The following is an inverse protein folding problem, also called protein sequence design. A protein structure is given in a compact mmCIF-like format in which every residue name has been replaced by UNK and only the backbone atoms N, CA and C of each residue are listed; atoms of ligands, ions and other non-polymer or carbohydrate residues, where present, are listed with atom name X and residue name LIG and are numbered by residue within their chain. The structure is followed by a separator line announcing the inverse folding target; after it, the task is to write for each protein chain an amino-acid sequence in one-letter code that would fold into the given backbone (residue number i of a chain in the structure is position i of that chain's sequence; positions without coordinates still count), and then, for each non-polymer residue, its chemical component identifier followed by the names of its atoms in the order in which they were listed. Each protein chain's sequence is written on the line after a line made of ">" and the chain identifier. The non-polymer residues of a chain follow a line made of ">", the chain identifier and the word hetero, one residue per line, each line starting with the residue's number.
data_IF_505327772932
#
_entry.id   IF_505327772932
#
_cell.length_a   1.000
_cell.length_b   1.000
_cell.length_c   1.000
_cell.angle_alpha   90.00
_cell.angle_beta   90.00
_cell.angle_gamma   90.00
#
_symmetry.space_group_name_H-M   'P 1'
#
loop_
_entity.id
_entity.type
_entity.pdbx_description
1 polymer ?
#
# COMPACT_ATOMS: atom_id res chain seq x y z
N UNK A 1 23.83 22.69 -49.49
CA UNK A 1 23.34 21.33 -50.02
C UNK A 1 23.24 20.59 -48.29
N UNK A 2 21.91 20.52 -47.84
CA UNK A 2 21.83 20.49 -46.34
C UNK A 2 20.68 18.99 -46.67
N UNK A 3 20.96 18.01 -46.44
CA UNK A 3 20.50 16.85 -46.65
C UNK A 3 19.28 16.66 -45.74
N UNK A 4 18.23 16.70 -45.90
CA UNK A 4 16.84 16.10 -45.57
C UNK A 4 17.13 15.05 -45.28
N UNK A 5 17.02 14.24 -43.93
CA UNK A 5 16.23 12.99 -43.82
C UNK A 5 15.22 13.00 -43.03
N UNK A 6 14.11 12.02 -43.83
CA UNK A 6 12.57 11.85 -43.50
C UNK A 6 12.73 11.61 -42.17
N UNK A 7 11.72 11.56 -41.29
CA UNK A 7 11.60 11.07 -39.40
C UNK A 7 11.04 9.60 -39.87
N UNK A 8 11.78 8.87 -39.04
CA UNK A 8 11.55 7.01 -39.39
C UNK A 8 10.09 6.98 -38.75
N UNK A 9 9.36 6.17 -39.37
CA UNK A 9 8.53 5.43 -39.31
C UNK A 9 8.33 4.58 -37.48
N UNK A 10 7.81 5.59 -37.12
CA UNK A 10 7.46 4.79 -35.35
C UNK A 10 6.63 3.70 -36.13
N UNK A 11 7.08 2.10 -36.09
CA UNK A 11 6.19 0.75 -35.59
C UNK A 11 5.19 0.81 -35.11
N UNK A 12 4.34 1.05 -35.57
CA UNK A 12 2.68 0.62 -35.25
C UNK A 12 2.44 -1.16 -35.92
N UNK A 13 3.31 -1.91 -35.05
CA UNK A 13 3.35 -3.12 -34.98
C UNK A 13 1.56 -3.72 -34.74
N UNK A 14 0.49 -3.39 -35.42
CA UNK A 14 -0.41 -3.69 -35.61
C UNK A 14 -0.48 -4.92 -35.74
N UNK A 15 -0.06 -6.05 -35.00
CA UNK A 15 -0.70 -7.41 -35.03
C UNK A 15 -2.02 -7.60 -34.82
N UNK A 16 -2.43 -7.87 -36.09
CA UNK A 16 -4.40 -8.13 -36.42
C UNK A 16 -3.83 -9.58 -36.73
N UNK A 17 -3.56 -10.34 -35.92
CA UNK A 17 -3.73 -12.15 -36.27
C UNK A 17 -5.18 -12.94 -35.81
N UNK A 18 -6.13 -12.70 -36.48
CA UNK A 18 -7.05 -13.33 -36.04
C UNK A 18 -6.55 -14.93 -35.93
N UNK A 19 -7.17 -15.20 -34.56
CA UNK A 19 -6.78 -16.70 -34.16
C UNK A 19 -5.75 -17.34 -33.35
N UNK A 20 -4.49 -16.33 -33.18
CA UNK A 20 -3.47 -16.72 -32.65
C UNK A 20 -4.05 -16.86 -30.78
N UNK A 21 -4.98 -17.69 -30.10
CA UNK A 21 -4.96 -18.03 -28.78
C UNK A 21 -3.96 -17.02 -28.18
N UNK A 22 -4.24 -16.24 -27.14
CA UNK A 22 -3.47 -15.39 -26.58
C UNK A 22 -2.76 -16.41 -25.59
N UNK A 23 -1.17 -16.36 -25.06
CA UNK A 23 -0.86 -16.70 -24.57
C UNK A 23 -1.41 -16.57 -23.06
N UNK A 24 -1.85 -17.97 -22.67
CA UNK A 24 -2.91 -17.81 -21.54
C UNK A 24 -2.03 -17.15 -19.48
N UNK A 25 -0.62 -16.56 -19.96
CA UNK A 25 -0.20 -16.04 -19.55
C UNK A 25 -0.56 -14.45 -19.51
N UNK A 26 -1.43 -13.40 -20.26
CA UNK A 26 -2.16 -12.39 -20.35
C UNK A 26 -3.49 -12.33 -19.98
N UNK A 27 -4.29 -13.53 -19.23
CA UNK A 27 -5.65 -13.72 -18.51
C UNK A 27 -5.34 -12.72 -17.13
N UNK A 28 -6.39 -11.72 -17.22
CA UNK A 28 -6.62 -11.19 -16.31
C UNK A 28 -7.67 -12.14 -15.43
N UNK A 29 -7.50 -12.22 -14.20
CA UNK A 29 -8.08 -13.14 -12.73
C UNK A 29 -8.84 -12.27 -11.80
N UNK A 30 -8.11 -11.28 -11.65
CA UNK A 30 -8.80 -9.96 -11.27
C UNK A 30 -8.55 -8.88 -10.99
N UNK A 31 -9.06 -7.56 -11.26
CA UNK A 31 -8.42 -6.31 -11.26
C UNK A 31 -9.74 -5.22 -10.15
N UNK A 32 -8.94 -4.85 -10.09
CA UNK A 32 -9.57 -3.43 -9.07
C UNK A 32 -9.22 -1.69 -9.45
N UNK A 33 -9.73 -0.89 -8.90
CA UNK A 33 -9.53 0.50 -8.77
C UNK A 33 -7.36 0.19 -9.00
N UNK A 34 -6.96 0.03 -8.30
CA UNK A 34 -5.84 -0.37 -7.94
C UNK A 34 -4.12 -1.32 -8.13
N UNK A 35 -4.68 -2.36 -8.75
CA UNK A 35 -3.85 -3.47 -9.09
C UNK A 35 -5.35 -4.12 -10.14
N UNK A 36 -4.35 -4.82 -11.00
CA UNK A 36 -4.69 -6.34 -11.75
C UNK A 36 -4.03 -7.47 -11.77
N UNK A 37 -4.30 -8.44 -11.47
CA UNK A 37 -3.40 -10.05 -11.58
C UNK A 37 -3.82 -10.66 -12.72
N UNK A 38 -3.23 -11.16 -13.07
CA UNK A 38 -2.29 -11.95 -14.22
C UNK A 38 -1.91 -12.73 -13.20
N UNK A 39 -2.30 -14.43 -14.10
CA UNK A 39 -1.65 -15.37 -14.16
C UNK A 39 -0.13 -15.60 -13.81
N UNK A 40 0.68 -14.77 -14.78
CA UNK A 40 2.38 -14.37 -14.65
C UNK A 40 3.00 -13.56 -13.33
N UNK A 41 1.43 -12.23 -13.24
CA UNK A 41 2.31 -10.84 -12.65
C UNK A 41 0.99 -10.28 -11.87
N UNK A 42 1.89 -9.22 -10.58
CA UNK A 42 0.46 -8.43 -10.20
C UNK A 42 1.18 -7.27 -10.81
N UNK A 43 0.25 -6.22 -11.73
CA UNK A 43 0.25 -4.58 -11.63
C UNK A 43 -0.20 -3.98 -10.66
N UNK A 44 0.40 -2.77 -10.39
CA UNK A 44 0.41 -2.06 -9.55
C UNK A 44 -0.12 -0.81 -10.31
N UNK A 45 -1.41 -0.16 -10.02
CA UNK A 45 -1.76 0.86 -10.93
C UNK A 45 -0.88 2.10 -10.11
N UNK A 46 -0.75 3.01 -11.20
CA UNK A 46 -0.11 5.00 -10.78
C UNK A 46 0.53 4.08 -9.33
N UNK A 47 1.46 3.60 -9.72
CA UNK A 47 2.56 3.27 -8.81
C UNK A 47 3.52 4.49 -8.65
N UNK A 48 4.52 4.50 -10.02
CA UNK A 48 5.31 5.96 -10.05
C UNK A 48 4.61 7.35 -10.28
N UNK A 49 4.82 8.17 -9.32
CA UNK A 49 4.91 9.43 -9.87
C UNK A 49 5.79 10.37 -10.30
N UNK A 50 5.48 11.05 -10.90
CA UNK A 50 4.26 12.27 -11.44
C UNK A 50 3.68 11.52 -12.70
N UNK A 51 4.04 10.53 -13.05
CA UNK A 51 4.19 9.75 -14.56
C UNK A 51 3.22 9.21 -14.85
N UNK A 52 2.27 8.36 -12.98
CA UNK A 52 1.27 7.47 -12.67
C UNK A 52 1.36 5.75 -13.56
N UNK A 53 2.31 5.63 -13.72
CA UNK A 53 3.23 4.37 -14.42
C UNK A 53 2.78 3.41 -13.52
N UNK A 54 2.08 2.15 -14.01
CA UNK A 54 1.92 0.94 -13.55
C UNK A 54 3.16 0.34 -13.17
N UNK A 55 3.49 -0.53 -11.93
CA UNK A 55 4.78 -1.60 -11.59
C UNK A 55 4.11 -2.87 -12.00
N UNK A 56 4.93 -3.67 -12.39
CA UNK A 56 4.70 -4.72 -12.65
C UNK A 56 5.68 -5.78 -11.88
N UNK A 57 5.31 -6.72 -11.39
CA UNK A 57 6.12 -7.56 -10.66
C UNK A 57 5.50 -9.13 -10.56
N UNK A 58 6.91 -9.74 -11.10
CA UNK A 58 6.39 -11.23 -11.73
C UNK A 58 5.57 -12.27 -10.26
N UNK A 59 5.14 -12.74 -10.39
CA UNK A 59 4.38 -13.72 -9.38
C UNK A 59 6.04 -14.70 -8.92
N UNK A 60 6.77 -14.85 -9.60
CA UNK A 60 8.28 -15.52 -8.87
C UNK A 60 8.89 -14.63 -7.82
N UNK A 61 8.85 -13.05 -8.45
CA UNK A 61 9.53 -12.42 -7.47
C UNK A 61 8.70 -11.94 -5.76
N UNK A 62 7.42 -12.35 -6.03
CA UNK A 62 6.97 -11.71 -4.71
C UNK A 62 7.46 -12.96 -3.63
N UNK A 63 8.03 -12.91 -2.00
CA UNK A 63 8.85 -13.54 -1.81
C UNK A 63 7.56 -13.24 -0.24
N UNK A 64 7.08 -12.07 0.11
CA UNK A 64 6.06 -12.29 1.08
C UNK A 64 4.57 -10.93 0.45
N UNK A 65 3.79 -11.44 1.38
CA UNK A 65 2.37 -10.53 1.18
C UNK A 65 1.81 -10.69 2.30
N UNK A 66 2.16 -8.84 2.94
CA UNK A 66 1.52 -8.56 3.62
C UNK A 66 0.21 -7.69 3.68
N UNK A 67 -0.76 -7.97 4.20
CA UNK A 67 -2.15 -7.14 4.31
C UNK A 67 -2.51 -6.95 5.40
N UNK A 68 -3.25 -5.54 6.02
CA UNK A 68 -4.18 -5.34 6.97
C UNK A 68 -5.39 -3.98 6.46
N UNK A 69 -6.24 -4.73 7.36
CA UNK A 69 -7.57 -3.89 7.20
C UNK A 69 -7.40 -2.52 7.36
N UNK A 70 -7.53 -1.22 6.41
CA UNK A 70 -7.55 0.47 6.70
C UNK A 70 -8.37 0.66 7.95
N UNK A 71 -7.38 0.95 8.67
CA UNK A 71 -8.13 1.28 9.88
C UNK A 71 -7.42 3.39 9.95
N UNK A 72 -8.31 3.97 9.78
CA UNK A 72 -8.05 5.45 10.00
C UNK A 72 -8.45 5.71 12.26
N UNK A 73 -7.24 6.24 12.50
CA UNK A 73 -6.35 7.07 12.70
C UNK A 73 -5.14 6.06 12.54
N UNK A 74 -4.88 4.87 12.76
CA UNK A 74 -3.88 3.94 13.31
C UNK A 74 -3.04 4.08 12.23
N UNK A 75 -3.33 4.04 10.93
CA UNK A 75 -2.53 3.91 9.80
C UNK A 75 -1.63 5.22 9.37
N UNK A 76 -2.42 6.09 9.82
CA UNK A 76 -2.39 7.54 9.58
C UNK A 76 -0.25 8.07 8.99
N UNK A 77 0.59 7.14 9.69
CA UNK A 77 1.54 7.19 9.54
C UNK A 77 2.28 6.15 8.74
N UNK A 78 1.79 5.08 8.69
CA UNK A 78 2.44 3.90 8.53
C UNK A 78 2.01 3.34 6.46
N UNK A 79 0.80 4.35 6.19
CA UNK A 79 0.58 4.42 4.80
C UNK A 79 0.14 5.78 4.63
N UNK A 80 0.59 6.15 3.31
CA UNK A 80 0.57 7.20 2.63
C UNK A 80 -0.18 7.54 1.31
N UNK A 81 -0.67 8.32 1.31
CA UNK A 81 -1.91 8.37 -0.23
C UNK A 81 -0.97 7.85 -1.34
N UNK A 82 1.02 8.35 -0.79
CA UNK A 82 1.38 8.04 -2.25
C UNK A 82 3.05 7.88 -1.68
N UNK A 83 3.64 7.07 -2.20
CA UNK A 83 5.64 7.46 -1.78
C UNK A 83 6.16 6.81 -0.50
N UNK A 84 7.31 7.21 -0.97
CA UNK A 84 7.90 6.41 0.79
C UNK A 84 7.60 6.53 1.60
N UNK A 85 7.15 5.91 2.78
CA UNK A 85 7.14 6.18 4.28
C UNK A 85 8.24 6.14 5.07
N UNK A 86 8.27 5.84 6.66
CA UNK A 86 9.26 5.95 7.22
C UNK A 86 9.56 4.86 7.21
N UNK A 87 8.85 3.46 7.30
CA UNK A 87 9.13 2.20 6.80
C UNK A 87 9.35 2.27 5.68
N UNK A 88 10.35 0.83 5.18
CA UNK A 88 10.55 0.74 4.00
C UNK A 88 9.96 0.25 2.68
N UNK A 89 8.59 0.89 2.64
CA UNK A 89 7.32 0.60 1.70
C UNK A 89 7.46 2.00 0.63
N UNK A 90 7.27 1.50 -0.32
CA UNK A 90 6.15 2.96 -1.26
C UNK A 90 4.71 2.37 -1.72
N UNK A 91 4.65 3.20 -1.70
CA UNK A 91 3.02 3.47 -1.84
C UNK A 91 2.77 3.97 -3.25
N UNK A 92 1.61 2.93 -4.18
CA UNK A 92 1.37 3.73 -4.56
C UNK A 92 -0.01 4.56 -4.48
N UNK A 93 -0.17 5.80 -5.45
CA UNK A 93 -1.38 6.40 -5.37
C UNK A 93 -2.71 6.04 -4.97
N UNK A 94 -2.86 6.62 -4.23
CA UNK A 94 -4.80 6.16 -3.42
C UNK A 94 -4.36 7.64 -2.68
N UNK A 95 -5.25 9.10 -2.85
CA UNK A 95 -5.44 9.97 -2.59
C UNK A 95 -6.93 9.76 -1.74
N UNK A 96 -7.53 9.10 -2.28
CA UNK A 96 -8.26 8.42 -1.46
C UNK A 96 -8.56 7.73 0.22
N UNK A 97 -7.44 7.62 0.35
CA UNK A 97 -7.04 6.93 1.23
C UNK A 97 -7.52 7.60 2.29
N UNK A 98 -7.39 8.39 2.97
CA UNK A 98 -7.56 9.04 4.05
C UNK A 98 -9.55 9.56 4.01
N UNK A 99 -9.78 8.86 3.08
CA UNK A 99 -11.13 8.96 2.90
C UNK A 99 -12.04 8.06 2.84
N UNK A 100 -11.48 7.29 2.61
CA UNK A 100 -12.01 6.17 2.83
C UNK A 100 -12.40 5.63 4.23
N UNK A 101 -13.94 5.65 4.68
CA UNK A 101 -14.79 5.75 5.84
C UNK A 101 -14.26 4.39 6.72
N UNK A 102 -15.39 4.13 8.15
CA UNK A 102 -14.28 3.08 8.58
C UNK A 102 -15.11 1.58 8.31
N UNK A 103 -16.38 2.21 7.45
CA UNK A 103 -17.29 0.99 6.93
C UNK A 103 -16.81 0.41 5.80
N UNK A 104 -15.37 0.66 5.38
CA UNK A 104 -14.77 0.35 3.98
C UNK A 104 -14.28 -1.06 3.66
N UNK A 105 -14.72 -2.04 2.70
CA UNK A 105 -13.66 -3.09 3.09
C UNK A 105 -12.23 -2.58 2.33
N UNK A 106 -11.58 -1.95 1.96
CA UNK A 106 -10.29 -1.85 1.80
C UNK A 106 -9.23 -2.04 2.90
N UNK A 107 -8.02 -2.67 2.36
CA UNK A 107 -7.32 -3.22 2.69
C UNK A 107 -5.87 -2.31 2.00
N UNK A 108 -4.71 -2.41 3.00
CA UNK A 108 -3.37 -1.58 2.95
C UNK A 108 -3.06 -3.54 2.64
N UNK A 109 -2.06 -3.31 1.30
CA UNK A 109 -1.09 -4.43 0.67
C UNK A 109 -0.11 -4.15 0.56
N UNK A 110 1.18 -5.12 0.80
CA UNK A 110 2.40 -4.66 0.68
C UNK A 110 3.08 -5.79 0.01
N UNK A 111 3.67 -5.31 -0.60
CA UNK A 111 4.04 -6.85 -1.74
C UNK A 111 6.14 -6.43 -1.23
N UNK A 112 6.73 -7.86 -0.81
CA UNK A 112 8.02 -8.33 -0.75
C UNK A 112 8.50 -8.67 -1.80
N UNK A 113 9.79 -8.27 -2.67
CA UNK A 113 10.10 -8.99 -3.52
C UNK A 113 11.75 -8.93 -3.67
N UNK A 114 12.36 -8.83 -1.91
CA UNK A 114 13.64 -9.13 -1.30
C UNK A 114 14.65 -7.89 -1.61
N UNK A 115 13.78 -6.92 -2.25
CA UNK A 115 14.31 -6.15 -2.48
C UNK A 115 14.57 -4.59 -1.73
N UNK A 116 15.27 -3.72 -1.56
CA UNK A 116 14.88 -2.63 -0.30
C UNK A 116 14.00 -2.02 -0.16
N UNK A 117 13.06 -1.42 -1.12
CA UNK A 117 12.11 -1.19 -1.94
C UNK A 117 10.98 -2.32 -1.23
N UNK A 118 9.96 -2.03 -0.15
CA UNK A 118 8.83 -2.89 -0.52
C UNK A 118 7.59 -2.28 -1.23
N UNK A 119 6.54 -3.02 -1.89
CA UNK A 119 5.52 -2.13 -2.66
C UNK A 119 4.02 -2.08 -1.89
N UNK A 120 3.60 -1.08 -1.80
CA UNK A 120 2.59 -1.23 -0.57
C UNK A 120 1.66 -0.26 -2.08
N UNK A 121 0.05 -0.59 -1.85
CA UNK A 121 -0.73 -0.44 -2.59
C UNK A 121 -1.98 -0.63 -1.79
N UNK A 122 -3.52 -0.02 -2.70
CA UNK A 122 -4.57 -0.59 -1.89
C UNK A 122 -5.52 -1.67 -2.37
N UNK A 123 -6.37 -2.09 -1.91
CA UNK A 123 -7.15 -3.33 -2.12
C UNK A 123 -8.59 -3.42 -1.92
N UNK A 124 -9.60 -3.29 -2.95
CA UNK A 124 -10.71 -3.15 -2.38
C UNK A 124 -11.82 -4.37 -2.19
N UNK A 125 -11.24 -5.29 -2.24
CA UNK A 125 -11.30 -6.56 -1.25
C UNK A 125 -10.89 -7.58 -1.51
N UNK A 126 -10.14 -7.73 -0.17
CA UNK A 126 -8.96 -8.48 0.10
C UNK A 126 -9.49 -10.06 0.01
N UNK A 127 -10.79 -10.55 0.08
CA UNK A 127 -10.86 -12.18 0.11
C UNK A 127 -10.88 -12.17 -1.74
N UNK A 128 -11.07 -11.84 -2.49
CA UNK A 128 -11.69 -11.53 -3.75
C UNK A 128 -10.16 -12.01 -4.22
N UNK A 129 -9.47 -10.98 -4.09
CA UNK A 129 -7.65 -11.11 -4.21
C UNK A 129 -6.75 -11.84 -3.41
N UNK A 130 -6.95 -12.27 -2.51
CA UNK A 130 -6.48 -13.60 -2.13
C UNK A 130 -6.89 -14.72 -2.65
N UNK A 131 -8.31 -14.71 -3.39
CA UNK A 131 -8.86 -16.16 -3.90
C UNK A 131 -8.06 -16.38 -5.15
N UNK A 132 -7.72 -15.55 -5.42
CA UNK A 132 -7.07 -15.36 -6.70
C UNK A 132 -5.43 -15.72 -6.99
N UNK A 133 -4.69 -14.74 -5.94
CA UNK A 133 -3.32 -14.91 -5.67
C UNK A 133 -2.98 -15.95 -4.91
N UNK A 134 -3.62 -16.99 -3.82
CA UNK A 134 -3.16 -17.78 -3.20
C UNK A 134 -2.78 -19.11 -4.41
N UNK A 135 -3.68 -19.05 -5.12
CA UNK A 135 -2.77 -20.69 -6.09
C UNK A 135 -1.99 -19.77 -6.92
N UNK A 136 -1.30 -18.91 -7.04
CA UNK A 136 -0.09 -18.82 -7.50
C UNK A 136 1.08 -18.24 -6.68
N UNK A 137 1.02 -17.98 -5.13
CA UNK A 137 1.95 -17.95 -4.31
C UNK A 137 1.89 -18.53 -3.29
N UNK A 138 2.87 -19.59 -2.53
CA UNK A 138 2.84 -20.03 -1.57
C UNK A 138 1.95 -19.64 -0.13
N UNK A 139 1.24 -20.46 0.33
CA UNK A 139 0.25 -20.10 1.79
C UNK A 139 1.09 -19.38 2.90
N UNK A 140 2.47 -19.67 3.16
CA UNK A 140 3.34 -19.62 3.92
C UNK A 140 3.89 -17.84 3.82
N UNK A 141 4.02 -17.32 2.56
CA UNK A 141 4.52 -16.21 2.24
C UNK A 141 3.54 -15.26 2.59
N UNK A 142 1.85 -15.59 2.93
CA UNK A 142 0.99 -14.35 3.20
C UNK A 142 1.35 -14.50 5.00
N UNK A 143 1.04 -13.21 5.04
CA UNK A 143 1.17 -12.31 6.58
C UNK A 143 -0.08 -11.18 7.00
N UNK A 144 -1.04 -11.62 7.64
CA UNK A 144 -2.48 -11.24 7.88
C UNK A 144 -2.18 -10.14 8.95
N UNK A 145 -2.99 -8.62 9.19
CA UNK A 145 -3.16 -8.07 10.39
C UNK A 145 -1.95 -7.27 10.57
N UNK A 146 -0.83 -7.18 9.69
CA UNK A 146 0.50 -5.92 9.94
C UNK A 146 1.01 -5.78 8.79
N UNK A 147 1.54 -4.54 8.60
CA UNK A 147 2.15 -4.26 7.90
C UNK A 147 3.92 -4.01 7.85
N UNK A 148 4.70 -4.43 7.51
CA UNK A 148 6.01 -4.26 7.92
C UNK A 148 6.81 -3.09 8.23
N UNK A 149 7.59 -3.41 9.28
CA UNK A 149 8.07 -2.54 9.85
C UNK A 149 9.64 -2.18 9.19
N UNK A 150 10.30 -1.12 9.57
CA UNK A 150 12.34 -1.09 9.28
C UNK A 150 12.69 -2.14 10.36
N UNK A 151 12.41 -3.16 11.47
CA UNK A 151 12.98 -4.49 11.87
C UNK A 151 12.63 -5.35 10.98
N UNK A 152 11.66 -5.64 10.52
CA UNK A 152 11.43 -6.82 9.65
C UNK A 152 12.23 -7.41 8.80
N UNK A 153 12.78 -6.57 8.43
CA UNK A 153 13.93 -6.44 7.33
C UNK A 153 14.88 -7.65 7.89
N UNK A 154 15.38 -7.48 8.99
CA UNK A 154 16.49 -8.03 9.87
C UNK A 154 16.96 -9.61 8.98
N UNK A 155 15.91 -10.59 8.63
CA UNK A 155 16.03 -12.10 9.42
C UNK A 155 16.49 -12.82 8.38
N UNK A 156 16.39 -12.22 6.93
CA UNK A 156 16.64 -13.20 5.72
C UNK A 156 18.24 -12.21 5.06
N UNK A 157 19.55 -12.59 5.81
CA UNK A 157 20.89 -12.82 5.03
C UNK A 157 21.57 -13.84 5.49
N UNK A 158 21.27 -15.00 4.95
CA UNK A 158 22.30 -16.24 4.66
C UNK A 158 22.61 -16.85 6.06
N UNK A 159 21.50 -18.03 6.72
CA UNK A 159 21.86 -18.90 7.14
C UNK A 159 22.08 -19.96 6.69
N UNK A 160 23.49 -20.13 6.10
CA UNK A 160 23.42 -21.40 5.64
C UNK A 160 23.39 -22.56 6.43
N UNK A 161 22.52 -23.52 5.80
CA UNK A 161 22.10 -25.09 6.48
C UNK A 161 23.47 -25.32 6.70
N UNK A 162 24.04 -25.39 7.76
CA UNK A 162 25.44 -26.43 7.84
C UNK A 162 24.56 -27.49 8.61
N UNK A 163 24.87 -28.81 7.68
CA UNK A 163 24.67 -29.77 8.32
C UNK A 163 26.08 -29.90 9.92
N UNK A 164 25.52 -29.60 10.90
CA UNK A 164 26.67 -30.11 11.67
C UNK A 164 25.85 -31.27 12.65
N UNK A 165 26.58 -32.43 12.22
CA UNK A 165 26.44 -33.48 12.85
C UNK A 165 26.58 -33.49 14.33
N UNK A 166 25.41 -34.12 15.34
CA UNK A 166 24.96 -34.01 16.50
C UNK A 166 26.51 -34.37 17.24
N UNK A 167 26.54 -33.16 18.36
CA UNK A 167 27.32 -34.16 20.03
C UNK A 167 27.15 -32.78 20.61
N UNK A 168 26.45 -32.88 21.72
CA UNK A 168 26.80 -33.10 23.46
C UNK A 168 26.89 -31.45 23.67
N UNK A 169 26.15 -31.10 25.16
CA UNK A 169 26.55 -30.28 26.08
C UNK A 169 25.94 -28.98 26.24
N UNK A 170 24.72 -28.45 26.35
CA UNK A 170 24.30 -27.07 27.74
C UNK A 170 25.74 -26.33 27.70
N UNK A 171 24.81 -25.23 26.87
CA UNK A 171 24.93 -23.92 28.39
C UNK A 171 23.51 -22.39 27.99
N UNK A 172 22.89 -22.67 28.96
CA UNK A 172 22.01 -21.54 28.75
C UNK A 172 22.45 -20.01 28.45
N UNK A 173 22.70 -19.39 27.92
CA UNK A 173 22.78 -17.55 27.89
C UNK A 173 21.69 -17.08 27.15
N UNK A 174 20.99 -16.20 28.04
CA UNK A 174 20.22 -15.35 28.11
C UNK A 174 20.88 -14.30 27.35
N UNK A 175 20.08 -13.67 26.02
CA UNK A 175 20.27 -12.51 25.12
C UNK A 175 19.33 -10.89 26.32
N UNK A 176 20.11 -10.21 26.89
CA UNK A 176 19.53 -9.28 27.18
C UNK A 176 19.11 -8.06 26.50
N UNK A 177 18.52 -7.55 25.52
CA UNK A 177 18.47 -6.61 24.60
C UNK A 177 18.43 -5.72 25.79
N UNK A 178 20.14 -4.94 25.23
CA UNK A 178 20.61 -3.15 26.17
C UNK A 178 19.57 -2.52 24.83
N UNK A 179 18.39 -2.15 26.16
CA UNK A 179 17.93 -0.67 26.18
C UNK A 179 19.42 0.69 25.61
N UNK A 180 19.70 1.03 24.14
CA UNK A 180 20.17 2.54 24.57
C UNK A 180 19.02 3.91 24.81
N UNK A 181 19.78 4.15 25.80
CA UNK A 181 19.22 5.34 26.25
C UNK A 181 19.20 6.45 25.16
N UNK A 182 17.79 7.30 24.86
CA UNK A 182 18.08 8.77 24.20
C UNK A 182 18.31 9.94 25.57
N UNK A 183 19.63 10.01 24.88
CA UNK A 183 19.88 11.20 26.31
C UNK A 183 19.88 12.45 25.59
N UNK A 184 18.72 13.13 26.85
CA UNK A 184 18.48 14.58 26.71
C UNK A 184 19.67 15.34 27.63
N UNK A 185 19.65 16.53 26.42
CA UNK A 185 20.33 17.26 27.35
C UNK A 185 19.78 18.65 26.68
N UNK A 186 19.43 19.37 27.35
CA UNK A 186 19.23 20.81 27.84
C UNK A 186 20.26 21.27 27.66
N UNK A 187 20.10 22.81 27.19
CA UNK A 187 20.60 23.75 28.14
C UNK A 187 20.29 25.13 26.97
N UNK A 188 19.48 26.06 27.41
CA UNK A 188 19.66 27.47 28.07
C UNK A 188 20.15 28.75 27.31
N UNK A 189 19.62 29.36 27.09
CA UNK A 189 19.92 31.14 27.18
C UNK A 189 20.15 31.75 25.79
N UNK A 190 19.88 33.12 25.73
CA UNK A 190 19.13 34.12 26.66
C UNK A 190 18.60 35.17 26.05
N UNK A 191 17.39 35.72 26.19
CA UNK A 191 17.42 37.38 26.36
C UNK A 191 16.07 38.08 24.53
N UNK A 192 15.40 39.02 24.50
CA UNK A 192 15.30 40.26 25.21
C UNK A 192 14.49 40.77 24.93
N UNK A 193 12.87 40.85 24.94
CA UNK A 193 11.94 42.26 25.46
C UNK A 193 11.77 42.94 23.76
N UNK A 194 10.79 43.22 23.41
CA UNK A 194 9.86 43.63 24.08
C UNK A 194 7.85 44.37 23.33
N UNK A 195 7.39 44.67 24.06
CA UNK A 195 5.80 45.49 23.82
C UNK A 195 5.38 45.34 22.33
N UNK A 196 3.84 45.22 22.59
CA UNK A 196 3.27 46.39 22.26
C UNK A 196 1.75 45.69 21.97
N UNK A 197 0.88 46.62 22.84
CA UNK A 197 -0.36 46.61 22.64
C UNK A 197 -1.13 46.61 21.77
N UNK A 198 -2.37 46.37 21.47
CA UNK A 198 -4.12 46.34 20.61
C UNK A 198 -4.74 45.09 20.87
N UNK A 199 -5.79 45.25 21.53
CA UNK A 199 -7.10 46.13 21.93
C UNK A 199 -7.37 46.14 20.29
N UNK A 200 -8.71 45.85 19.81
CA UNK A 200 -9.62 45.27 20.41
C UNK A 200 -10.82 44.77 19.18
N UNK A 201 -11.86 44.25 19.62
CA UNK A 201 -13.11 44.40 18.91
C UNK A 201 -13.94 42.57 18.25
N UNK A 202 -14.88 42.66 18.60
CA UNK A 202 -16.16 42.51 18.76
C UNK A 202 -16.55 41.83 17.38
N UNK A 203 -17.01 40.72 17.41
CA UNK A 203 -18.15 40.77 16.60
C UNK A 203 -18.74 38.92 16.85
N UNK A 204 -19.73 38.94 17.68
CA UNK A 204 -21.02 38.03 17.12
C UNK A 204 -21.47 38.44 15.84
N UNK A 205 -21.87 36.86 14.94
CA UNK A 205 -22.86 37.09 14.04
C UNK A 205 -23.65 35.47 14.28
N UNK A 206 -24.41 35.47 15.20
CA UNK A 206 -25.54 34.90 15.48
C UNK A 206 -26.48 34.68 14.32
N UNK A 207 -26.71 33.80 13.07
CA UNK A 207 -27.34 33.50 12.34
C UNK A 207 -27.30 32.01 11.90
N UNK A 208 -28.13 31.25 11.70
CA UNK A 208 -29.54 31.17 11.61
C UNK A 208 -30.15 29.40 11.11
N UNK A 209 -31.19 29.49 11.83
CA UNK A 209 -31.63 27.96 11.89
C UNK A 209 -32.58 28.18 10.69
N UNK A 210 -32.44 27.31 9.56
CA UNK A 210 -33.46 26.97 8.95
C UNK A 210 -33.78 25.07 8.27
N UNK A 211 -34.93 24.86 9.19
CA UNK A 211 -35.52 23.47 8.65
C UNK A 211 -35.93 23.36 7.22
N UNK A 212 -35.89 22.11 7.08
CA UNK A 212 -36.82 21.58 6.35
C UNK A 212 -35.80 19.75 5.71
N UNK A 213 -36.55 18.88 6.07
CA UNK A 213 -37.63 18.19 5.39
C UNK A 213 -37.04 17.42 3.55
N UNK A 214 -36.97 15.72 3.57
CA UNK A 214 -37.89 15.17 3.59
C UNK A 214 -37.32 13.68 3.57
N UNK A 215 -38.45 12.84 4.12
CA UNK A 215 -38.21 11.36 4.25
C UNK A 215 -38.63 11.23 2.33
N UNK A 216 -37.85 9.47 2.51
CA UNK A 216 -38.30 9.25 0.92
C UNK A 216 -37.90 7.43 1.71
N UNK A 217 -38.89 6.65 2.43
CA UNK A 217 -38.37 5.35 2.84
C UNK A 217 -39.73 4.82 1.61
N UNK A 218 -39.06 4.12 0.75
CA UNK A 218 -39.79 3.32 0.16
C UNK A 218 -39.85 1.69 0.19
N UNK A 219 -40.73 1.12 1.19
CA UNK A 219 -41.38 0.59 1.16
C UNK A 219 -41.70 -0.40 -0.06
N UNK A 220 -41.27 -1.44 -0.13
CA UNK A 220 -42.03 -2.29 -1.15
C UNK A 220 -42.62 -3.66 -1.16
N UNK A 221 -43.94 -3.46 -0.97
CA UNK A 221 -44.88 -4.76 -0.95
C UNK A 221 -44.66 -5.86 -2.06
N UNK A 222 -43.88 -6.66 -2.26
CA UNK A 222 -44.34 -7.86 -3.07
C UNK A 222 -45.56 -8.87 -2.28
N UNK A 223 -46.49 -8.53 -3.37
CA UNK A 223 -47.49 -9.65 -3.57
C UNK A 223 -47.09 -11.30 -4.04
N UNK A 224 -47.47 -12.07 -3.07
CA UNK A 224 -46.73 -13.29 -3.53
C UNK A 224 -48.75 -13.09 -3.94
N UNK A 225 -49.04 -13.84 -5.20
CA UNK A 225 -50.22 -14.73 -5.39
C UNK A 225 -49.94 -15.91 -5.43
N UNK A 226 -50.71 -17.24 -5.26
CA UNK A 226 -50.90 -18.09 -4.99
C UNK A 226 -51.21 -19.14 -6.02
#
# INVERSE_FOLDING_TARGET
>A
LISDRPLNQLLTVSMSHPNCKRPIAYRIIYEDNYCRLLRSCLVIKRYFFPTAKDKVITIDEIKRVFFKKQETPADLFKAKDWGMTASPIWWACDFARGFHGKDTNYYNVVIDTGTRIMKGFSVVSIGDFLSQLRPLVDNDKFVSDRLPSCADRVINKDTPQQSLIENGNGNQVNNVCNKRDMNANDSDSDGTVSNTDNESDDNNINVGSDKLNDSNNRTVDIKLEA
#
